data_IF_519988611920
#
_entry.id   IF_519988611920
#
_cell.length_a   1.000
_cell.length_b   1.000
_cell.length_c   1.000
_cell.angle_alpha   90.00
_cell.angle_beta   90.00
_cell.angle_gamma   90.00
#
_symmetry.space_group_name_H-M   'P 1'
#
loop_
_entity.id
_entity.type
_entity.pdbx_description
1 polymer ?
#
# COMPACT_ATOMS: atom_id res chain seq x y z
N UNK A 1 -15.24 -19.03 8.04
CA UNK A 1 -14.54 -18.55 6.77
C UNK A 1 -13.07 -17.91 8.03
N UNK A 2 -11.97 -18.70 7.72
CA UNK A 2 -10.97 -18.20 8.16
C UNK A 2 -10.25 -17.07 7.07
N UNK A 3 -10.74 -15.68 6.91
CA UNK A 3 -9.85 -14.58 6.01
C UNK A 3 -9.67 -13.67 7.01
N UNK A 4 -8.37 -12.86 7.21
CA UNK A 4 -8.17 -12.01 8.25
C UNK A 4 -9.26 -10.47 7.57
N UNK A 5 -9.37 -9.69 8.36
CA UNK A 5 -10.21 -8.55 7.86
C UNK A 5 -9.54 -7.94 6.14
N UNK A 6 -10.31 -8.03 5.38
CA UNK A 6 -9.69 -6.67 3.88
C UNK A 6 -9.28 -5.68 4.91
N UNK A 7 -7.95 -5.40 4.33
CA UNK A 7 -7.20 -3.76 5.04
C UNK A 7 -8.13 -2.80 3.98
N UNK A 8 -8.70 -1.44 4.61
CA UNK A 8 -8.72 -0.35 4.45
C UNK A 8 -8.04 0.82 4.01
N UNK A 9 -7.80 1.66 2.85
CA UNK A 9 -6.96 2.69 2.80
C UNK A 9 -7.18 3.52 1.44
N UNK A 10 -6.06 4.02 1.35
CA UNK A 10 -6.40 5.17 0.22
C UNK A 10 -5.09 4.95 -1.07
N UNK A 11 -5.50 5.32 -2.52
CA UNK A 11 -4.80 5.24 -3.34
C UNK A 11 -4.87 6.83 -3.61
N UNK A 12 -3.53 7.03 -3.98
CA UNK A 12 -3.14 8.46 -4.82
C UNK A 12 -2.26 8.46 -5.37
N UNK A 13 -1.66 9.17 -6.73
CA UNK A 13 -1.39 9.42 -8.01
C UNK A 13 -0.02 10.24 -7.29
N UNK A 14 1.35 10.11 -7.50
CA UNK A 14 2.17 10.65 -7.42
C UNK A 14 2.86 10.79 -8.54
N UNK A 15 2.87 12.20 -8.83
CA UNK A 15 3.66 12.45 -10.18
C UNK A 15 5.35 13.46 -9.85
N UNK A 16 5.84 13.31 -11.03
CA UNK A 16 7.43 14.10 -11.22
C UNK A 16 8.23 13.32 -10.32
N UNK A 17 7.86 12.47 -9.30
CA UNK A 17 9.31 11.34 -8.81
C UNK A 17 8.62 10.18 -8.62
N UNK A 18 9.90 9.02 -8.85
CA UNK A 18 9.95 7.63 -8.63
C UNK A 18 9.92 7.15 -7.18
N UNK A 19 8.94 6.44 -6.62
CA UNK A 19 9.21 6.11 -5.24
C UNK A 19 10.10 4.97 -5.59
N UNK A 20 11.32 4.84 -4.60
CA UNK A 20 12.06 3.46 -4.55
C UNK A 20 12.01 3.28 -3.07
N UNK A 21 12.21 1.67 -2.82
CA UNK A 21 11.68 1.44 -1.41
C UNK A 21 12.32 1.66 -0.02
N UNK A 22 13.43 2.48 0.03
CA UNK A 22 13.77 3.52 0.66
C UNK A 22 12.46 4.36 1.25
N UNK A 23 12.05 5.24 0.04
CA UNK A 23 11.18 6.26 0.26
C UNK A 23 9.58 5.64 0.88
N UNK A 24 9.44 4.00 0.21
CA UNK A 24 8.33 3.44 0.68
C UNK A 24 8.33 3.20 1.95
N UNK A 25 9.81 2.87 2.82
CA UNK A 25 10.10 2.81 4.09
C UNK A 25 9.64 3.73 4.62
N UNK A 26 10.29 4.89 4.76
CA UNK A 26 10.38 6.12 5.32
C UNK A 26 8.51 6.29 5.12
N UNK A 27 7.78 6.54 4.35
CA UNK A 27 6.24 6.52 4.31
C UNK A 27 5.98 5.65 5.75
N UNK A 28 6.26 4.42 5.06
CA UNK A 28 5.17 3.38 6.51
C UNK A 28 5.75 3.56 7.95
N UNK A 29 7.34 4.08 8.24
CA UNK A 29 7.40 4.06 9.63
C UNK A 29 6.87 5.49 10.14
N UNK A 30 7.00 6.48 9.08
CA UNK A 30 6.13 7.54 9.56
C UNK A 30 4.88 7.87 9.90
N UNK A 31 3.83 6.87 9.17
CA UNK A 31 2.51 6.54 9.10
C UNK A 31 1.95 5.37 10.12
N UNK A 32 3.34 5.10 11.13
CA UNK A 32 3.25 4.06 11.69
C UNK A 32 2.77 2.42 11.22
N UNK A 33 2.35 2.23 9.91
CA UNK A 33 2.03 1.14 9.43
C UNK A 33 3.29 -0.05 8.92
N UNK A 34 2.82 -1.00 8.41
CA UNK A 34 3.88 -2.18 8.15
C UNK A 34 4.01 -1.66 6.69
N UNK A 35 5.29 -1.93 6.35
CA UNK A 35 6.06 -2.22 4.83
C UNK A 35 4.96 -3.07 3.59
N UNK A 36 4.18 -3.89 4.19
CA UNK A 36 3.60 -4.53 3.36
C UNK A 36 1.79 -3.88 3.32
N UNK A 37 1.71 -2.74 4.27
CA UNK A 37 0.79 -2.15 4.05
C UNK A 37 1.17 -0.69 3.07
N UNK A 38 2.20 -0.76 2.82
CA UNK A 38 2.34 0.58 1.31
C UNK A 38 2.75 -0.05 0.09
N UNK A 39 2.29 0.30 -1.13
CA UNK A 39 2.77 -0.57 -2.35
C UNK A 39 2.28 0.82 -3.40
N UNK A 40 3.15 0.55 -4.19
CA UNK A 40 3.27 1.34 -5.23
C UNK A 40 3.08 0.80 -6.57
N UNK A 41 2.01 1.18 -7.43
CA UNK A 41 2.40 0.51 -9.01
C UNK A 41 1.85 1.52 -9.96
N UNK A 42 2.29 1.83 -11.03
CA UNK A 42 2.08 2.77 -12.15
C UNK A 42 2.11 3.89 -11.91
N UNK A 43 3.17 4.26 -10.60
CA UNK A 43 2.82 6.12 -9.80
C UNK A 43 1.49 6.17 -9.54
N UNK A 44 0.92 4.99 -8.86
CA UNK A 44 -0.04 4.88 -7.71
C UNK A 44 0.48 4.40 -6.43
N UNK A 45 0.28 5.22 -5.61
CA UNK A 45 0.45 4.90 -3.80
C UNK A 45 -0.56 4.22 -3.54
N UNK A 46 -0.59 3.10 -3.16
CA UNK A 46 -1.46 2.95 -2.16
C UNK A 46 -1.13 2.37 -0.64
N UNK A 47 -2.01 3.44 0.31
CA UNK A 47 -2.07 3.18 2.06
C UNK A 47 -2.93 2.43 2.50
N UNK A 48 -2.43 1.31 2.93
CA UNK A 48 -3.57 0.64 4.04
C UNK A 48 -3.31 1.36 5.35
N UNK A 49 -4.61 1.89 5.98
CA UNK A 49 -4.43 1.96 7.30
C UNK A 49 -5.00 1.21 8.46
N UNK A 50 -3.69 0.51 9.05
CA UNK A 50 -3.21 -0.64 9.68
C UNK A 50 -3.50 0.00 11.40
N UNK A 51 -3.24 1.15 10.94
CA UNK A 51 -2.56 1.45 12.48
C UNK A 51 -3.60 2.86 13.05
N UNK A 52 -3.74 3.53 14.49
CA UNK A 52 -4.30 4.43 14.52
C UNK A 52 -3.77 5.62 14.46
N UNK A 53 -2.25 5.54 14.01
CA UNK A 53 -2.04 7.13 13.86
C UNK A 53 -2.13 7.31 11.99
N UNK A 54 -2.42 6.17 11.14
CA UNK A 54 -2.53 6.67 10.35
C UNK A 54 -3.78 7.32 9.73
N UNK A 55 -4.97 6.70 10.95
CA UNK A 55 -6.00 6.71 10.48
C UNK A 55 -6.48 7.99 11.39
N UNK A 56 -5.97 8.61 12.13
CA UNK A 56 -5.63 10.16 12.94
C UNK A 56 -5.31 11.06 11.57
N UNK A 57 -4.39 10.76 10.36
CA UNK A 57 -3.75 11.44 9.84
C UNK A 57 -4.88 11.27 8.52
N UNK A 58 -5.55 10.12 8.19
CA UNK A 58 -6.39 10.34 7.31
C UNK A 58 -7.99 11.22 7.45
N UNK A 59 -8.52 11.20 9.35
CA UNK A 59 -9.77 12.12 9.26
C UNK A 59 -9.07 13.22 9.53
N UNK A 60 -7.59 13.80 9.56
CA UNK A 60 -7.70 15.24 9.69
C UNK A 60 -7.65 15.70 8.22
N UNK A 61 -7.19 14.49 7.33
CA UNK A 61 -7.27 15.01 5.61
C UNK A 61 -5.87 15.33 4.94
N UNK A 62 -4.84 15.20 6.31
CA UNK A 62 -3.21 15.97 6.17
C UNK A 62 -2.46 14.55 5.67
N UNK A 63 -3.14 13.28 4.77
CA UNK A 63 -2.32 11.85 4.34
C UNK A 63 -1.15 12.57 3.50
N UNK A 64 -2.09 13.09 2.21
CA UNK A 64 -1.65 13.76 1.09
C UNK A 64 -0.50 15.03 1.10
N UNK A 65 -0.52 15.69 2.46
CA UNK A 65 0.37 16.61 2.94
C UNK A 65 2.02 15.90 3.32
N UNK A 66 1.11 14.87 3.99
CA UNK A 66 2.76 13.50 5.68
C UNK A 66 3.22 13.06 4.03
N UNK A 67 2.77 12.11 3.11
CA UNK A 67 3.34 11.79 2.10
C UNK A 67 4.24 12.61 1.20
N UNK A 68 3.74 14.24 1.03
CA UNK A 68 4.46 14.93 0.50
C UNK A 68 5.80 15.21 1.08
N UNK A 69 5.76 15.55 2.51
CA UNK A 69 6.78 16.29 3.32
C UNK A 69 7.95 14.64 3.46
N UNK A 70 7.25 13.99 3.72
CA UNK A 70 7.91 12.60 3.75
C UNK A 70 8.96 12.39 2.39
N UNK A 71 8.85 12.15 1.30
CA UNK A 71 9.47 12.09 0.49
C UNK A 71 10.53 13.61 -0.01
N UNK A 72 9.81 14.60 0.12
CA UNK A 72 10.28 15.87 -0.31
C UNK A 72 9.92 17.07 -1.37
N UNK A 73 8.21 16.43 -1.79
CA UNK A 73 7.66 16.90 -3.27
C UNK A 73 6.22 17.96 -2.66
N UNK A 74 6.17 18.82 -3.35
CA UNK A 74 5.34 20.05 -3.49
C UNK A 74 4.18 18.46 -3.39
N UNK A 75 2.94 18.91 -2.28
CA UNK A 75 1.54 18.67 -2.38
C UNK A 75 0.63 18.40 -3.89
N UNK A 76 0.95 19.32 -4.48
CA UNK A 76 0.60 19.87 -5.81
C UNK A 76 0.69 18.26 -6.89
N UNK A 77 1.85 17.82 -6.47
CA UNK A 77 1.94 16.84 -6.91
C UNK A 77 1.30 15.31 -6.73
N UNK A 78 0.24 15.10 -5.84
CA UNK A 78 -0.26 14.40 -5.49
C UNK A 78 -1.53 14.84 -5.28
N UNK A 79 -2.22 13.19 -6.32
CA UNK A 79 -3.74 13.76 -7.07
C UNK A 79 -4.55 12.62 -6.70
N UNK A 80 -5.94 12.16 -7.49
CA UNK A 80 -6.62 11.17 -7.63
C UNK A 80 -6.52 10.87 -6.29
N UNK A 81 -6.76 10.75 -4.85
CA UNK A 81 -6.98 10.42 -3.70
C UNK A 81 -8.24 9.58 -3.89
N UNK A 82 -8.28 8.63 -3.48
CA UNK A 82 -9.69 7.21 -3.50
C UNK A 82 -9.65 6.57 -2.63
N UNK A 83 -10.57 6.19 -1.68
CA UNK A 83 -10.54 5.51 -0.77
C UNK A 83 -10.31 3.55 -1.68
N UNK A 84 -9.51 2.70 -0.67
CA UNK A 84 -10.15 1.22 -1.56
C UNK A 84 -10.18 0.63 -0.43
N UNK A 85 -10.65 -1.03 -0.93
CA UNK A 85 -10.38 -1.49 0.47
C UNK A 85 -9.81 -2.95 -0.61
N UNK A 86 -8.79 -3.46 0.01
CA UNK A 86 -7.73 -4.68 -0.23
C UNK A 86 -8.66 -5.45 -0.97
N UNK A 87 -8.04 -5.68 -2.27
CA UNK A 87 -8.49 -7.59 -3.20
C UNK A 87 -8.04 -8.45 -3.00
N UNK A 88 -8.79 -9.30 -2.54
CA UNK A 88 -7.47 -10.41 -1.51
C UNK A 88 -7.58 -11.07 -2.85
N UNK A 89 -6.13 -11.69 -3.48
CA UNK A 89 -6.19 -12.30 -4.51
C UNK A 89 -5.92 -13.66 -4.37
N UNK A 90 -7.07 -14.50 -5.20
CA UNK A 90 -7.13 -15.45 -5.55
C UNK A 90 -6.14 -16.31 -5.71
N UNK A 91 -5.06 -16.90 -4.83
CA UNK A 91 -4.01 -17.66 -5.59
C UNK A 91 -4.47 -18.82 -6.29
N UNK A 92 -4.91 -19.48 -7.28
CA UNK A 92 -4.57 -20.96 -7.49
C UNK A 92 -4.11 -21.42 -7.54
N UNK A 93 -3.26 -22.33 -6.61
CA UNK A 93 -2.61 -23.27 -6.49
C UNK A 93 -2.39 -24.10 -7.47
N UNK A 94 -1.93 -23.92 -8.27
CA UNK A 94 -2.08 -25.47 -9.36
C UNK A 94 -0.85 -26.65 -8.21
N UNK A 95 -1.10 -27.60 -7.55
CA UNK A 95 -0.73 -28.92 -6.68
C UNK A 95 -0.07 -29.54 -8.03
N UNK A 96 -0.48 -29.45 -9.17
CA UNK A 96 -0.18 -30.29 -10.30
C UNK A 96 1.19 -30.36 -10.77
N UNK A 97 2.00 -29.02 -10.14
CA UNK A 97 3.47 -28.71 -10.37
C UNK A 97 4.46 -29.61 -9.37
N UNK A 98 3.33 -29.84 -8.28
CA UNK A 98 4.19 -31.01 -7.39
C UNK A 98 3.80 -32.46 -6.97
N UNK A 99 3.25 -32.83 -8.12
CA UNK A 99 2.84 -34.46 -8.53
C UNK A 99 4.42 -34.25 -9.26
N UNK A 100 5.63 -34.93 -8.50
CA UNK A 100 6.84 -35.45 -9.19
C UNK A 100 6.06 -37.19 -9.53
N UNK A 101 6.24 -37.51 -10.45
CA UNK A 101 6.17 -39.17 -11.31
C UNK A 101 6.72 -39.33 -10.27
N UNK A 102 5.93 -40.36 -9.33
CA UNK A 102 6.86 -42.01 -8.78
C UNK A 102 7.42 -42.71 -9.54
N UNK A 103 8.53 -42.88 -10.15
CA UNK A 103 8.63 -43.54 -10.37
C UNK A 103 9.27 -44.75 -10.48
N UNK A 104 7.92 -45.92 -10.98
CA UNK A 104 8.39 -47.16 -11.13
C UNK A 104 8.56 -48.11 -12.25
#
# INVERSE_FOLDING_TARGET
MFGLPLREGFTMKIEGVYLTRPELHEIAEELGIAERDILIKDGILTVYNTSESSQEIIDDGALASFVAMTIDIPVENISEMTAVVEEPIEMEFDLSEFEDEDDD
#
